data_IF_312753545978
#
_entry.id   IF_312753545978
#
_cell.length_a   1.000
_cell.length_b   1.000
_cell.length_c   1.000
_cell.angle_alpha   90.00
_cell.angle_beta   90.00
_cell.angle_gamma   90.00
#
_symmetry.space_group_name_H-M   'P 1'
#
loop_
_entity.id
_entity.type
_entity.pdbx_description
1 polymer ?
#
# COMPACT_ATOMS: atom_id res chain seq x y z
N UNK A 1 -5.42 28.98 -2.04
CA UNK A 1 -6.15 28.94 -0.90
C UNK A 1 -5.60 29.62 -0.05
N UNK A 2 -6.16 30.67 0.60
CA UNK A 2 -5.54 31.50 2.34
C UNK A 2 -5.84 30.36 3.30
N UNK A 3 -5.46 29.36 3.57
CA UNK A 3 -6.03 28.51 4.77
C UNK A 3 -5.64 29.27 6.52
N UNK A 4 -6.05 28.33 7.53
CA UNK A 4 -5.47 28.69 8.47
C UNK A 4 -4.19 28.66 8.41
N UNK A 5 -3.48 28.82 9.63
CA UNK A 5 -2.20 28.97 9.68
C UNK A 5 -1.08 29.72 8.85
N UNK A 6 -1.54 29.79 7.87
CA UNK A 6 -1.00 30.57 6.82
C UNK A 6 -0.67 32.35 7.12
N UNK A 7 0.37 33.07 6.96
CA UNK A 7 0.12 34.38 7.06
C UNK A 7 -0.49 34.95 5.95
N UNK A 8 -1.39 35.97 6.71
CA UNK A 8 -2.81 36.54 5.69
C UNK A 8 -1.68 37.56 4.60
N UNK A 9 -0.80 38.07 4.85
CA UNK A 9 -0.25 38.66 4.16
C UNK A 9 1.24 38.47 3.30
N UNK A 10 1.79 37.50 3.93
CA UNK A 10 2.93 36.67 2.91
C UNK A 10 2.71 35.20 2.28
N UNK A 11 1.30 34.75 2.85
CA UNK A 11 0.59 33.43 2.01
C UNK A 11 1.80 31.98 2.54
N UNK A 12 2.39 32.68 3.41
CA UNK A 12 4.30 31.53 3.79
C UNK A 12 2.82 30.63 5.25
N UNK A 13 3.41 29.33 5.47
CA UNK A 13 2.93 28.31 6.43
C UNK A 13 3.76 29.15 8.14
N UNK A 14 2.62 29.55 8.62
CA UNK A 14 3.78 29.93 9.69
C UNK A 14 4.33 28.77 10.92
N UNK A 15 3.88 27.66 10.36
CA UNK A 15 4.13 26.43 11.39
C UNK A 15 5.48 26.04 10.84
N UNK A 16 6.62 26.05 12.12
CA UNK A 16 8.22 25.87 10.82
C UNK A 16 7.98 24.53 10.62
N UNK A 17 7.75 23.07 11.45
CA UNK A 17 7.41 21.88 11.30
C UNK A 17 6.47 21.45 10.63
N UNK A 18 5.40 21.74 9.72
CA UNK A 18 4.31 21.99 8.74
C UNK A 18 5.54 22.16 7.18
N UNK A 19 5.74 23.24 7.79
CA UNK A 19 6.04 23.73 6.56
C UNK A 19 7.67 22.64 6.26
N UNK A 20 8.53 22.35 6.85
CA UNK A 20 9.21 21.33 6.70
C UNK A 20 8.69 20.25 6.02
N UNK A 21 8.05 19.72 6.68
CA UNK A 21 6.93 18.37 6.53
C UNK A 21 6.45 17.95 4.46
N UNK A 22 5.82 19.18 4.68
CA UNK A 22 5.03 20.09 3.01
C UNK A 22 6.43 20.05 2.66
N UNK A 23 7.82 20.73 2.46
CA UNK A 23 8.28 20.54 1.21
C UNK A 23 9.19 19.42 0.90
N UNK A 24 9.37 18.34 2.45
CA UNK A 24 9.62 17.20 1.94
C UNK A 24 9.16 16.05 1.11
N UNK A 25 7.97 16.44 1.48
CA UNK A 25 6.63 15.59 0.94
C UNK A 25 6.47 15.76 -0.75
N UNK A 26 6.35 17.04 -1.10
CA UNK A 26 6.08 17.31 -2.29
C UNK A 26 7.90 17.02 -3.10
N UNK A 27 8.80 17.34 -2.30
CA UNK A 27 10.20 16.67 -2.84
C UNK A 27 9.84 15.39 -3.32
N UNK A 28 9.50 14.05 -2.29
CA UNK A 28 9.50 12.70 -2.77
C UNK A 28 8.56 12.45 -3.78
N UNK A 29 7.50 13.16 -3.59
CA UNK A 29 6.38 13.23 -4.62
C UNK A 29 6.61 13.38 -5.89
N UNK A 30 7.74 14.28 -6.34
CA UNK A 30 8.33 15.08 -7.59
C UNK A 30 9.21 14.26 -8.05
N UNK A 31 10.14 13.30 -7.14
CA UNK A 31 10.48 12.11 -7.26
C UNK A 31 10.38 10.65 -7.88
N UNK A 32 9.03 10.50 -6.95
CA UNK A 32 8.16 9.70 -7.25
C UNK A 32 7.49 9.40 -8.87
N UNK A 33 7.26 11.02 -9.12
CA UNK A 33 6.85 11.22 -10.55
C UNK A 33 7.84 11.00 -11.50
N UNK A 34 8.78 11.54 -11.30
CA UNK A 34 10.40 11.39 -11.99
C UNK A 34 10.20 10.04 -12.32
N UNK A 35 10.43 9.23 -11.25
CA UNK A 35 10.58 7.54 -11.06
C UNK A 35 9.69 7.05 -12.17
N UNK A 36 8.64 7.38 -12.66
CA UNK A 36 7.40 6.73 -13.07
C UNK A 36 7.99 6.57 -14.48
N UNK A 37 7.88 5.22 -15.45
CA UNK A 37 8.49 5.32 -16.87
C UNK A 37 7.51 6.32 -17.67
N UNK A 38 7.87 6.92 -18.59
CA UNK A 38 7.21 7.54 -19.79
C UNK A 38 6.85 6.87 -20.08
N UNK A 39 5.54 6.85 -20.50
CA UNK A 39 4.77 5.62 -21.96
C UNK A 39 5.20 6.30 -23.25
N UNK A 40 5.81 5.28 -23.71
CA UNK A 40 5.93 6.22 -25.29
C UNK A 40 4.55 6.44 -25.70
N UNK A 41 3.60 6.36 -25.69
CA UNK A 41 2.17 6.35 -26.13
C UNK A 41 2.24 7.65 -26.42
N UNK A 42 3.03 9.11 -25.96
CA UNK A 42 2.60 10.26 -26.16
C UNK A 42 1.26 10.68 -25.21
N UNK A 43 0.66 9.55 -24.09
CA UNK A 43 -0.15 10.01 -23.45
C UNK A 43 0.37 10.67 -22.17
N UNK A 44 0.31 11.59 -22.32
CA UNK A 44 1.30 12.90 -20.92
C UNK A 44 0.47 12.08 -19.28
N UNK A 45 1.57 11.88 -18.62
CA UNK A 45 1.31 11.44 -17.78
C UNK A 45 0.28 12.08 -16.66
N UNK A 46 -0.53 11.08 -16.04
CA UNK A 46 -1.23 11.49 -15.47
C UNK A 46 -0.05 12.13 -13.79
N UNK A 47 -0.27 13.48 -13.96
CA UNK A 47 0.55 14.08 -12.84
C UNK A 47 -0.30 14.20 -11.24
N UNK A 48 -0.97 13.16 -11.24
CA UNK A 48 -1.76 12.80 -9.60
C UNK A 48 -1.70 11.56 -9.16
N UNK A 49 -0.48 11.48 -8.14
CA UNK A 49 -0.49 10.62 -7.30
C UNK A 49 -1.90 10.41 -6.32
N UNK A 50 -1.92 8.98 -6.27
CA UNK A 50 -3.37 8.74 -5.37
C UNK A 50 -3.35 9.11 -4.03
N UNK A 51 -4.26 9.69 -3.52
CA UNK A 51 -4.83 10.41 -2.68
C UNK A 51 -4.18 9.20 -1.17
N UNK A 52 -4.29 8.35 -1.43
CA UNK A 52 -3.90 7.20 -0.35
C UNK A 52 -1.94 6.99 -0.27
N UNK A 53 -1.54 7.12 -1.20
CA UNK A 53 -0.25 7.13 -1.57
C UNK A 53 0.37 8.14 -0.66
N UNK A 54 0.23 9.76 -1.12
CA UNK A 54 0.31 11.26 -0.40
C UNK A 54 -0.11 10.96 0.88
N UNK A 55 -1.18 10.21 1.60
CA UNK A 55 -1.49 10.08 2.89
C UNK A 55 -0.13 9.45 3.62
N UNK A 56 0.30 8.11 2.91
CA UNK A 56 1.22 7.28 3.21
C UNK A 56 2.34 8.26 3.51
N UNK A 57 3.04 9.21 2.33
CA UNK A 57 3.94 9.93 2.64
C UNK A 57 4.21 10.57 3.67
N UNK A 58 2.93 11.48 4.28
CA UNK A 58 2.84 12.30 5.31
C UNK A 58 3.00 11.52 6.43
N UNK A 59 2.87 10.19 6.43
CA UNK A 59 2.34 9.75 7.90
C UNK A 59 3.71 9.07 8.01
N UNK A 60 4.83 9.05 7.16
CA UNK A 60 6.02 8.78 7.19
C UNK A 60 7.05 10.21 7.37
N UNK A 61 6.72 10.86 7.08
CA UNK A 61 7.41 12.16 7.23
C UNK A 61 7.08 13.47 8.67
N UNK A 62 5.87 12.97 9.22
CA UNK A 62 5.54 13.32 10.16
C UNK A 62 5.91 12.74 11.10
N UNK A 63 7.13 13.73 12.46
CA UNK A 63 7.30 13.20 13.82
C UNK A 63 6.72 12.28 14.53
N UNK A 64 6.86 11.36 15.26
CA UNK A 64 5.82 10.65 15.72
C UNK A 64 6.77 10.46 17.70
N UNK A 65 5.85 10.96 18.49
CA UNK A 65 5.81 10.89 19.98
C UNK A 65 4.94 9.88 20.84
N UNK A 66 5.66 9.29 21.27
CA UNK A 66 4.85 8.25 22.45
C UNK A 66 3.70 7.33 21.45
N UNK A 67 4.34 6.87 20.41
CA UNK A 67 3.52 6.39 19.34
C UNK A 67 2.34 7.25 18.40
N UNK A 68 2.15 8.21 18.88
CA UNK A 68 1.53 9.26 18.39
C UNK A 68 2.07 9.99 16.76
N UNK A 69 1.36 10.20 16.03
CA UNK A 69 1.95 10.96 14.92
C UNK A 69 1.42 12.98 15.23
N UNK A 70 2.46 14.01 15.47
CA UNK A 70 2.33 15.40 16.14
C UNK A 70 1.60 15.41 15.04
N UNK A 71 0.44 16.01 15.18
CA UNK A 71 -0.43 17.15 15.07
C UNK A 71 -1.36 16.68 13.79
N UNK A 72 -1.65 15.21 13.53
CA UNK A 72 -2.42 14.27 13.20
C UNK A 72 -3.48 13.78 14.19
N UNK A 73 -4.50 13.11 13.71
CA UNK A 73 -6.08 12.83 14.79
C UNK A 73 -5.43 11.37 14.41
N UNK A 74 -5.68 10.38 15.79
CA UNK A 74 -5.53 9.10 15.55
C UNK A 74 -6.32 8.67 14.47
N UNK A 75 -5.62 7.24 13.70
CA UNK A 75 -6.33 6.56 12.79
C UNK A 75 -7.46 5.86 13.38
N UNK A 76 -8.57 5.83 13.29
CA UNK A 76 -9.56 4.76 13.74
C UNK A 76 -9.47 3.62 13.88
N UNK A 77 -8.39 2.98 12.49
CA UNK A 77 -8.05 1.41 12.62
C UNK A 77 -6.43 1.55 13.43
N UNK A 78 -6.51 2.77 14.36
CA UNK A 78 -5.39 2.37 16.05
C UNK A 78 -6.14 2.55 16.95
N UNK A 79 -7.37 2.11 16.74
CA UNK A 79 -8.23 1.52 17.80
C UNK A 79 -7.53 -0.41 17.97
N UNK A 80 -7.66 -0.77 18.67
CA UNK A 80 -7.81 -2.20 18.87
C UNK A 80 -9.59 -2.60 18.86
N UNK A 81 -9.50 -3.02 17.64
CA UNK A 81 -10.95 -3.45 17.16
C UNK A 81 -11.00 -4.54 17.79
N UNK A 82 -10.99 -4.72 19.15
CA UNK A 82 -11.48 -6.27 19.64
C UNK A 82 -12.76 -7.04 19.27
N UNK A 83 -13.35 -6.45 17.97
CA UNK A 83 -14.44 -7.11 17.71
C UNK A 83 -14.03 -7.50 16.34
N UNK A 84 -12.74 -7.46 15.59
CA UNK A 84 -12.19 -8.26 13.86
C UNK A 84 -11.25 -9.57 14.67
N UNK A 85 -12.27 -10.67 14.61
CA UNK A 85 -12.27 -11.62 14.36
C UNK A 85 -13.23 -11.81 13.21
N UNK A 86 -12.09 -12.05 12.20
CA UNK A 86 -12.94 -12.26 11.23
C UNK A 86 -13.23 -13.77 11.10
N UNK A 87 -14.64 -13.68 10.89
CA UNK A 87 -15.82 -15.67 11.21
C UNK A 87 -15.17 -15.86 10.04
N UNK A 88 -14.73 -16.68 10.46
CA UNK A 88 -13.63 -18.24 9.58
C UNK A 88 -15.13 -19.17 9.47
N UNK A 89 -15.61 -19.07 8.47
CA UNK A 89 -17.07 -20.42 8.19
C UNK A 89 -15.95 -21.48 8.35
N UNK A 90 -16.02 -22.66 9.50
CA UNK A 90 -16.19 -24.07 9.47
C UNK A 90 -15.69 -24.77 8.22
N UNK A 91 -17.00 -23.86 7.43
CA UNK A 91 -17.60 -25.19 6.34
C UNK A 91 -16.38 -24.97 5.28
N UNK A 92 -16.15 -23.79 5.22
CA UNK A 92 -15.30 -23.13 4.01
C UNK A 92 -13.72 -23.52 4.06
N UNK A 93 -13.63 -23.88 5.47
CA UNK A 93 -11.94 -24.11 5.60
C UNK A 93 -11.85 -25.92 5.36
N UNK A 94 -12.88 -26.71 5.54
CA UNK A 94 -13.18 -28.00 4.93
C UNK A 94 -12.94 -28.22 3.44
N UNK A 95 -13.99 -27.36 3.15
CA UNK A 95 -13.55 -27.47 1.53
C UNK A 95 -12.66 -26.88 0.95
N UNK A 96 -11.65 -26.27 1.54
CA UNK A 96 -10.58 -25.77 1.03
C UNK A 96 -9.29 -26.62 1.41
N UNK A 97 -9.46 -27.70 2.47
CA UNK A 97 -8.64 -28.26 2.71
C UNK A 97 -8.74 -29.96 1.66
N UNK A 98 -9.99 -30.35 1.06
CA UNK A 98 -10.31 -31.07 0.31
C UNK A 98 -9.73 -30.83 -0.53
N UNK A 99 -10.09 -29.35 -1.27
CA UNK A 99 -9.18 -28.58 -2.53
C UNK A 99 -7.72 -28.89 -2.60
N UNK A 100 -7.15 -28.99 -1.45
CA UNK A 100 -5.56 -28.96 -1.76
C UNK A 100 -5.62 -29.94 -1.74
N UNK A 101 -6.14 -31.02 -1.18
CA UNK A 101 -5.77 -32.60 -1.09
C UNK A 101 -5.90 -32.70 -2.49
N UNK A 102 -7.12 -33.09 -3.10
CA UNK A 102 -7.37 -32.73 -4.13
C UNK A 102 -6.18 -32.52 -5.71
N UNK A 103 -5.67 -31.19 -5.35
CA UNK A 103 -4.72 -30.90 -6.04
C UNK A 103 -3.19 -31.67 -5.30
N UNK A 104 -3.17 -31.84 -4.58
CA UNK A 104 -1.53 -32.67 -4.44
C UNK A 104 -2.40 -33.92 -5.14
N UNK A 105 -2.97 -34.98 -5.71
CA UNK A 105 -3.28 -35.76 -6.18
C UNK A 105 -2.72 -35.54 -7.42
N UNK A 106 -3.58 -34.78 -8.25
CA UNK A 106 -3.72 -34.16 -9.22
C UNK A 106 -2.35 -34.01 -9.92
N UNK A 107 -1.57 -33.05 -8.70
CA UNK A 107 -0.25 -32.77 -9.25
C UNK A 107 0.66 -34.25 -9.02
N UNK A 108 0.84 -35.20 -8.18
CA UNK A 108 1.42 -36.18 -8.08
C UNK A 108 1.06 -37.39 -9.41
N UNK A 109 -0.23 -37.10 -10.32
CA UNK A 109 -0.46 -37.73 -11.41
C UNK A 109 0.19 -37.23 -12.35
N UNK A 110 -0.07 -36.09 -12.54
CA UNK A 110 1.06 -35.24 -13.58
C UNK A 110 2.56 -35.65 -13.15
N UNK A 111 3.19 -35.26 -12.42
CA UNK A 111 4.55 -36.04 -12.48
C UNK A 111 4.81 -36.96 -12.92
N UNK A 112 3.73 -38.04 -12.24
CA UNK A 112 4.14 -39.56 -13.10
C UNK A 112 3.78 -39.66 -14.44
N UNK A 113 2.83 -39.10 -14.94
CA UNK A 113 2.90 -38.97 -16.64
C UNK A 113 3.55 -38.45 -16.82
N UNK A 114 4.38 -37.30 -16.62
CA UNK A 114 5.54 -36.58 -17.25
C UNK A 114 6.73 -37.42 -17.42
N UNK A 115 7.03 -38.08 -16.17
CA UNK A 115 8.55 -38.70 -16.10
C UNK A 115 7.85 -39.88 -16.98
N UNK A 116 6.68 -40.42 -17.46
CA UNK A 116 6.88 -41.72 -18.38
C UNK A 116 6.72 -41.49 -19.56
N UNK A 117 6.35 -40.33 -20.27
CA UNK A 117 6.37 -39.44 -21.26
C UNK A 117 7.82 -39.56 -21.60
N UNK A 118 8.88 -38.88 -20.46
CA UNK A 118 9.92 -38.93 -20.24
C UNK A 118 10.94 -40.05 -20.82
N UNK A 119 10.45 -40.95 -19.95
CA UNK A 119 10.99 -42.74 -20.59
C UNK A 119 10.67 -43.00 -21.82
N UNK A 120 9.63 -42.39 -22.04
CA UNK A 120 9.58 -42.43 -24.02
C UNK A 120 10.03 -42.33 -24.99
N UNK A 121 10.65 -41.02 -24.53
CA UNK A 121 11.30 -40.31 -25.76
C UNK A 121 13.06 -40.67 -25.43
N UNK A 122 13.29 -41.24 -24.91
CA UNK A 122 15.02 -41.76 -24.42
C UNK A 122 15.29 -43.14 -25.14
#
# INVERSE_FOLDING_TARGET
MRGAYTNKKTGEIQNPLIRDVIDLVESQKQEYLASEPLSDDGSSASTNLSRVRVNKMVEEAVPKKKGRLVGLARRASSCPSSSQTSYVDPMIMDELQKKDERIVALESQNATILAQMAQQDA
#
